data_IF_425620923181
#
_entry.id   IF_425620923181
#
_cell.length_a   1.000
_cell.length_b   1.000
_cell.length_c   1.000
_cell.angle_alpha   90.00
_cell.angle_beta   90.00
_cell.angle_gamma   90.00
#
_symmetry.space_group_name_H-M   'P 1'
#
loop_
_entity.id
_entity.type
_entity.pdbx_description
1 polymer ?
#
# COMPACT_ATOMS: atom_id res chain seq x y z
N UNK A 1 -29.36 25.42 -1.34
CA UNK A 1 -30.14 23.75 -1.79
C UNK A 1 -30.53 23.21 -0.78
N UNK A 2 -31.74 22.48 -0.64
CA UNK A 2 -32.47 21.85 0.56
C UNK A 2 -31.06 20.21 -0.24
N UNK A 3 -31.03 19.57 0.75
CA UNK A 3 -30.49 18.00 0.67
C UNK A 3 -31.15 17.31 -0.37
N UNK A 4 -32.55 17.34 -0.21
CA UNK A 4 -33.36 16.39 -1.64
C UNK A 4 -33.11 16.86 -2.90
N UNK A 5 -32.77 18.35 -2.82
CA UNK A 5 -32.67 18.91 -4.21
C UNK A 5 -30.94 18.34 -4.58
N UNK A 6 -29.94 18.32 -3.70
CA UNK A 6 -28.21 17.47 -4.13
C UNK A 6 -28.84 16.09 -4.59
N UNK A 7 -29.36 15.53 -3.61
CA UNK A 7 -29.49 14.22 -4.13
C UNK A 7 -30.35 14.17 -5.63
N UNK A 8 -30.99 15.04 -5.88
CA UNK A 8 -32.11 14.89 -7.52
C UNK A 8 -31.14 15.70 -8.55
N UNK A 9 -30.19 16.53 -8.44
CA UNK A 9 -29.69 16.45 -9.17
C UNK A 9 -28.40 15.87 -9.50
N UNK A 10 -27.76 14.98 -8.51
CA UNK A 10 -26.72 14.27 -8.47
C UNK A 10 -27.47 12.86 -9.20
N UNK A 11 -28.43 12.10 -8.98
CA UNK A 11 -29.79 11.46 -9.93
C UNK A 11 -29.34 11.46 -11.10
N UNK A 12 -30.24 12.97 -11.25
CA UNK A 12 -30.23 13.15 -12.75
C UNK A 12 -29.19 13.72 -13.76
N UNK A 13 -28.25 13.89 -13.21
CA UNK A 13 -26.79 14.22 -13.80
C UNK A 13 -25.91 12.40 -14.36
N UNK A 14 -26.43 12.27 -13.15
CA UNK A 14 -25.67 10.40 -13.60
C UNK A 14 -27.04 9.90 -14.39
N UNK A 15 -28.02 9.86 -14.48
CA UNK A 15 -28.88 9.30 -15.33
C UNK A 15 -28.60 9.65 -17.14
N UNK A 16 -28.15 11.08 -16.56
CA UNK A 16 -28.03 12.15 -17.90
C UNK A 16 -26.90 11.45 -18.69
N UNK A 17 -25.63 11.19 -18.22
CA UNK A 17 -24.28 10.92 -18.07
C UNK A 17 -24.25 9.49 -18.92
N UNK A 18 -25.48 8.37 -18.54
CA UNK A 18 -25.29 7.07 -19.15
C UNK A 18 -26.82 7.23 -20.37
N UNK A 19 -26.93 8.15 -20.51
CA UNK A 19 -27.90 7.95 -21.66
C UNK A 19 -29.26 7.87 -21.99
N UNK A 20 -29.78 7.84 -20.64
CA UNK A 20 -30.85 7.05 -20.05
C UNK A 20 -31.80 8.39 -19.74
N UNK A 21 -33.05 7.97 -20.12
CA UNK A 21 -34.38 9.05 -20.36
C UNK A 21 -34.91 8.53 -19.18
N UNK A 22 -35.66 9.66 -18.16
CA UNK A 22 -36.77 9.23 -17.30
C UNK A 22 -37.47 7.91 -16.69
N UNK A 23 -37.96 7.75 -18.17
CA UNK A 23 -38.83 6.38 -18.70
C UNK A 23 -38.44 5.19 -18.54
N UNK A 24 -37.18 5.47 -18.71
CA UNK A 24 -36.27 4.18 -19.19
C UNK A 24 -35.73 3.70 -17.54
N UNK A 25 -35.46 4.56 -16.52
CA UNK A 25 -34.97 4.48 -14.93
C UNK A 25 -36.22 3.99 -14.62
N UNK A 26 -37.40 5.03 -14.48
CA UNK A 26 -38.81 4.32 -14.00
C UNK A 26 -38.91 3.02 -14.42
N UNK A 27 -38.84 2.22 -15.36
CA UNK A 27 -39.08 1.27 -15.60
C UNK A 27 -38.30 0.22 -15.26
N UNK A 28 -36.98 0.31 -15.10
CA UNK A 28 -35.84 -0.13 -14.52
C UNK A 28 -36.04 -0.30 -12.70
N UNK A 29 -36.63 0.63 -12.40
CA UNK A 29 -36.87 0.52 -10.72
C UNK A 29 -38.69 0.07 -9.97
N UNK A 30 -39.31 0.24 -11.37
CA UNK A 30 -40.87 -0.52 -10.73
C UNK A 30 -41.20 0.99 -10.37
N UNK A 31 -41.32 1.71 -11.48
CA UNK A 31 -42.00 3.03 -10.46
C UNK A 31 -42.37 3.72 -11.86
N UNK A 32 -42.92 5.60 -11.55
CA UNK A 32 -43.81 5.95 -12.61
C UNK A 32 -42.58 6.90 -13.01
N UNK A 33 -42.10 7.19 -14.23
CA UNK A 33 -41.78 8.99 -15.24
C UNK A 33 -41.96 9.71 -14.11
N UNK A 34 -43.16 10.07 -13.63
CA UNK A 34 -43.71 11.10 -12.82
C UNK A 34 -42.74 11.34 -11.34
N UNK A 35 -42.82 9.78 -10.86
CA UNK A 35 -41.87 9.96 -9.67
C UNK A 35 -40.49 10.03 -9.56
N UNK A 36 -39.91 9.79 -11.00
CA UNK A 36 -38.74 9.96 -11.20
C UNK A 36 -38.28 11.36 -10.84
N UNK A 37 -39.29 11.94 -12.03
CA UNK A 37 -39.17 13.60 -12.08
C UNK A 37 -39.15 14.69 -10.55
N UNK A 38 -40.05 13.82 -9.92
CA UNK A 38 -40.49 14.40 -8.54
C UNK A 38 -38.71 14.68 -7.89
N UNK A 39 -38.79 13.23 -7.77
CA UNK A 39 -37.03 12.71 -7.03
C UNK A 39 -35.74 13.82 -7.60
N UNK A 40 -35.80 13.93 -8.83
CA UNK A 40 -35.08 14.55 -9.19
C UNK A 40 -34.67 15.88 -9.01
N UNK A 41 -36.38 16.66 -8.94
CA UNK A 41 -36.57 18.12 -8.25
C UNK A 41 -36.32 18.37 -6.74
N UNK A 42 -36.13 16.95 -6.35
CA UNK A 42 -36.10 17.46 -4.68
C UNK A 42 -37.60 17.56 -4.18
N UNK A 43 -38.44 17.05 -5.00
CA UNK A 43 -39.96 17.26 -4.44
C UNK A 43 -40.80 16.12 -3.96
N UNK A 44 -39.84 14.72 -3.53
CA UNK A 44 -40.09 13.35 -2.78
C UNK A 44 -39.31 13.63 -1.53
N UNK A 45 -39.39 12.84 -0.68
CA UNK A 45 -38.34 12.07 0.21
C UNK A 45 -38.25 10.79 -0.66
N UNK A 46 -36.75 10.39 -0.51
CA UNK A 46 -36.49 8.68 -1.08
C UNK A 46 -35.99 8.12 -0.03
N UNK A 47 -36.63 6.66 0.37
CA UNK A 47 -36.02 6.09 1.60
C UNK A 47 -34.46 5.63 0.46
N UNK A 48 -33.86 4.93 1.54
CA UNK A 48 -32.10 4.57 1.17
C UNK A 48 -32.03 3.25 0.48
N UNK A 49 -33.28 2.52 0.24
CA UNK A 49 -33.76 1.41 -0.27
C UNK A 49 -34.01 1.97 -2.02
N UNK A 50 -34.20 2.75 -2.18
CA UNK A 50 -34.95 3.76 -2.95
C UNK A 50 -33.35 3.95 -3.92
N UNK A 51 -32.62 4.29 -2.86
CA UNK A 51 -31.46 5.72 -3.22
C UNK A 51 -30.17 3.92 -3.89
N UNK A 52 -30.36 3.43 -3.20
CA UNK A 52 -29.22 2.13 -3.21
C UNK A 52 -29.68 1.43 -4.61
N UNK A 53 -30.91 1.14 -4.66
CA UNK A 53 -31.69 0.67 -6.05
C UNK A 53 -31.43 1.43 -7.62
N UNK A 54 -31.37 3.09 -7.62
CA UNK A 54 -31.00 4.06 -8.17
C UNK A 54 -29.99 3.65 -8.20
N UNK A 55 -28.84 3.46 -7.39
CA UNK A 55 -27.62 3.79 -7.79
C UNK A 55 -26.86 2.21 -8.30
N UNK A 56 -27.82 1.21 -8.55
CA UNK A 56 -27.32 -0.16 -8.87
C UNK A 56 -27.88 0.14 -10.33
N UNK A 57 -29.26 0.44 -10.85
CA UNK A 57 -29.60 0.66 -11.47
C UNK A 57 -28.61 1.61 -12.44
N UNK A 58 -28.51 2.61 -12.33
CA UNK A 58 -27.35 3.61 -12.80
C UNK A 58 -25.75 3.54 -12.24
N UNK A 59 -25.80 1.86 -12.24
CA UNK A 59 -24.31 1.61 -12.14
C UNK A 59 -23.55 2.89 -11.35
N UNK A 60 -23.81 3.24 -10.18
CA UNK A 60 -23.05 4.68 -9.67
C UNK A 60 -23.59 4.71 -8.05
N UNK A 61 -22.28 4.93 -7.61
CA UNK A 61 -22.30 5.03 -5.96
C UNK A 61 -23.08 6.30 -5.27
N UNK A 62 -24.31 6.05 -5.14
CA UNK A 62 -25.25 7.67 -5.30
C UNK A 62 -25.33 7.44 -3.07
N UNK A 63 -25.06 6.31 -2.50
CA UNK A 63 -24.61 6.36 -1.17
C UNK A 63 -23.74 5.15 -1.21
N UNK A 64 -22.52 5.66 -0.76
CA UNK A 64 -22.00 4.86 -0.05
C UNK A 64 -22.50 4.37 1.12
N UNK A 65 -22.34 3.26 1.42
CA UNK A 65 -22.99 2.89 3.32
C UNK A 65 -21.40 2.13 3.52
N UNK A 66 -20.38 2.47 2.81
CA UNK A 66 -19.00 1.77 2.96
C UNK A 66 -18.39 2.54 4.50
N UNK A 67 -17.77 2.20 5.20
CA UNK A 67 -16.67 2.97 6.42
C UNK A 67 -15.38 3.24 5.67
N UNK A 68 -15.59 4.24 4.77
CA UNK A 68 -14.69 4.90 4.05
C UNK A 68 -14.20 5.72 4.91
N UNK A 69 -12.91 6.31 4.88
CA UNK A 69 -12.40 6.94 5.20
C UNK A 69 -12.45 8.68 5.11
N UNK A 70 -12.52 9.73 5.75
CA UNK A 70 -12.82 11.35 6.23
C UNK A 70 -13.08 11.59 4.78
N UNK A 71 -13.95 12.05 4.19
CA UNK A 71 -14.09 12.87 3.22
C UNK A 71 -13.69 14.58 2.74
N UNK A 72 -12.56 14.72 2.32
CA UNK A 72 -11.88 15.93 2.58
C UNK A 72 -13.10 17.04 1.38
N UNK A 73 -13.25 18.33 1.74
CA UNK A 73 -14.28 19.60 1.15
C UNK A 73 -12.92 20.72 0.83
N UNK A 74 -12.03 20.85 -0.29
CA UNK A 74 -11.17 22.04 -0.22
C UNK A 74 -12.22 23.16 -1.34
N UNK A 75 -12.27 24.21 -0.13
CA UNK A 75 -12.57 25.49 -0.94
C UNK A 75 -11.41 26.70 -1.39
N UNK A 76 -11.95 26.60 -3.00
CA UNK A 76 -10.52 27.39 -3.49
C UNK A 76 -10.60 28.84 -3.54
N UNK A 77 -9.77 29.73 -4.23
CA UNK A 77 -9.67 30.60 -4.52
C UNK A 77 -8.63 31.58 -3.09
N UNK A 78 -8.10 30.80 -2.45
CA UNK A 78 -7.06 31.53 -1.43
C UNK A 78 -5.40 31.33 -2.14
N UNK A 79 -4.93 32.04 -2.46
CA UNK A 79 -3.43 32.32 -2.32
C UNK A 79 -2.55 32.14 -1.08
N UNK A 80 -1.92 30.59 -1.06
CA UNK A 80 -1.18 30.11 -0.38
C UNK A 80 0.12 30.56 0.29
N UNK A 81 0.40 31.37 0.99
CA UNK A 81 1.47 31.99 1.55
C UNK A 81 2.36 31.18 2.96
N UNK A 82 2.99 30.79 3.06
CA UNK A 82 4.00 30.33 4.56
C UNK A 82 4.96 29.20 4.34
N UNK A 83 5.57 28.72 5.54
CA UNK A 83 6.28 27.62 5.45
C UNK A 83 5.99 26.32 5.98
N UNK A 84 5.91 25.47 5.41
CA UNK A 84 5.99 24.03 5.96
C UNK A 84 7.00 23.39 6.44
N UNK A 85 6.76 22.99 7.51
CA UNK A 85 7.96 21.47 7.96
C UNK A 85 7.80 20.46 7.78
N UNK A 86 8.69 19.69 6.54
CA UNK A 86 8.87 18.34 5.54
C UNK A 86 8.67 17.44 6.68
N UNK A 87 7.58 16.25 6.83
CA UNK A 87 8.02 15.37 7.66
C UNK A 87 9.16 14.19 6.79
N UNK A 88 10.33 13.64 7.62
CA UNK A 88 10.94 12.36 7.13
C UNK A 88 10.50 11.65 6.30
N UNK A 89 11.47 11.42 5.07
CA UNK A 89 10.83 10.22 3.59
C UNK A 89 10.82 9.47 4.35
N UNK A 90 9.42 8.85 4.21
CA UNK A 90 9.09 7.16 4.15
C UNK A 90 10.01 6.45 3.80
N UNK A 91 10.62 6.48 2.25
CA UNK A 91 11.42 5.37 1.54
C UNK A 91 12.65 5.49 2.01
N UNK A 92 13.21 6.50 2.29
CA UNK A 92 14.65 6.17 3.12
C UNK A 92 14.28 5.61 4.63
N UNK A 93 13.45 5.35 5.41
CA UNK A 93 13.19 5.07 6.85
C UNK A 93 12.62 3.71 6.25
N UNK A 94 12.53 3.38 5.41
CA UNK A 94 11.71 1.54 4.90
C UNK A 94 13.64 1.54 4.70
N UNK A 95 14.16 1.58 3.55
CA UNK A 95 15.18 1.42 3.37
C UNK A 95 16.15 0.71 4.74
N UNK A 96 16.25 1.99 5.51
CA UNK A 96 17.10 1.80 6.14
C UNK A 96 16.97 0.99 7.51
N UNK A 97 15.67 0.84 7.52
CA UNK A 97 15.66 -0.31 8.00
C UNK A 97 15.45 -1.64 7.59
N UNK A 98 15.67 -2.26 6.68
CA UNK A 98 15.64 -3.30 5.96
C UNK A 98 17.63 -3.42 6.30
N UNK A 99 18.42 -2.00 5.94
CA UNK A 99 19.44 -2.08 6.10
C UNK A 99 20.33 -2.43 7.34
N UNK A 100 19.30 -1.81 8.42
CA UNK A 100 19.76 -2.11 9.83
C UNK A 100 19.87 -3.93 10.14
N UNK A 101 19.92 -4.92 9.10
CA UNK A 101 19.47 -6.35 9.31
C UNK A 101 21.19 -6.62 9.22
N UNK A 102 22.32 -5.48 8.57
CA UNK A 102 23.64 -5.80 8.49
C UNK A 102 24.36 -5.54 9.68
N UNK A 103 23.85 -4.72 10.32
CA UNK A 103 24.40 -4.14 11.22
C UNK A 103 24.66 -5.72 12.42
N UNK A 104 25.24 -5.53 13.72
CA UNK A 104 25.31 -6.42 14.93
C UNK A 104 25.22 -5.91 16.04
N UNK A 105 25.32 -4.36 16.16
CA UNK A 105 25.09 -3.67 17.09
C UNK A 105 23.59 -3.17 17.17
N UNK A 106 23.56 -2.01 17.93
CA UNK A 106 22.58 -1.17 17.98
C UNK A 106 22.89 0.18 16.96
N UNK A 107 21.81 0.35 16.16
CA UNK A 107 21.92 1.42 15.55
C UNK A 107 20.38 2.32 15.98
N UNK A 108 20.93 3.54 15.83
CA UNK A 108 19.58 5.09 15.88
C UNK A 108 18.86 5.65 14.65
N UNK A 109 17.79 5.45 14.74
CA UNK A 109 17.45 6.07 13.65
C UNK A 109 17.15 7.37 13.66
N UNK A 110 17.35 8.51 13.50
CA UNK A 110 16.80 9.84 13.99
C UNK A 110 15.87 10.06 13.00
N UNK A 111 14.74 10.90 13.44
CA UNK A 111 13.51 11.28 13.27
C UNK A 111 12.81 10.24 12.60
N UNK A 112 12.18 9.70 12.84
CA UNK A 112 11.91 8.18 12.03
C UNK A 112 10.15 8.63 11.74
N UNK A 113 9.57 8.68 10.28
CA UNK A 113 8.51 8.88 10.65
C UNK A 113 7.48 8.01 11.03
N UNK A 114 6.56 7.75 11.90
CA UNK A 114 5.56 7.13 12.92
C UNK A 114 4.28 7.12 11.61
N UNK A 115 4.88 5.88 10.55
CA UNK A 115 3.08 5.44 9.55
C UNK A 115 3.25 4.52 9.67
N UNK A 116 2.27 3.79 9.20
CA UNK A 116 1.67 2.17 8.95
C UNK A 116 2.67 1.71 8.39
N UNK A 117 3.34 2.08 7.23
CA UNK A 117 4.30 1.02 6.39
C UNK A 117 5.87 0.77 7.20
N UNK A 118 6.00 1.84 8.31
CA UNK A 118 7.64 2.17 9.01
C UNK A 118 6.53 0.57 10.34
N UNK A 119 5.47 1.18 10.19
CA UNK A 119 5.28 0.24 11.33
C UNK A 119 5.04 -1.63 10.68
N UNK A 120 4.70 -1.81 10.37
CA UNK A 120 4.62 -3.02 9.03
C UNK A 120 6.07 -3.82 9.01
N UNK A 121 6.72 -2.50 9.08
CA UNK A 121 8.18 -3.48 8.53
C UNK A 121 9.05 -3.89 9.88
N UNK A 122 8.74 -2.69 11.01
CA UNK A 122 9.15 -2.79 12.77
C UNK A 122 8.42 -4.40 12.91
N UNK A 123 7.13 -4.66 12.53
CA UNK A 123 6.40 -5.55 12.91
C UNK A 123 7.23 -7.04 12.47
N UNK A 124 7.40 -6.97 11.13
CA UNK A 124 8.42 -8.16 10.56
C UNK A 124 9.40 -8.19 11.17
N UNK A 125 10.36 -7.36 11.05
CA UNK A 125 11.80 -7.02 12.30
C UNK A 125 11.83 -7.87 13.72
N UNK A 126 10.52 -7.19 14.22
CA UNK A 126 10.58 -7.94 15.45
C UNK A 126 9.78 -9.26 15.91
N UNK A 127 9.43 -10.05 15.08
CA UNK A 127 8.66 -11.21 14.73
C UNK A 127 10.02 -12.41 14.27
N UNK A 128 10.86 -11.88 13.31
CA UNK A 128 12.23 -12.55 13.47
C UNK A 128 13.34 -12.45 14.56
N UNK A 129 12.82 -11.88 15.79
CA UNK A 129 13.63 -11.54 17.05
C UNK A 129 14.40 -9.91 17.04
N UNK A 130 14.72 -9.46 15.98
CA UNK A 130 14.75 -7.77 15.82
C UNK A 130 14.41 -7.36 17.40
N UNK A 131 15.20 -6.72 18.15
CA UNK A 131 14.26 -5.50 19.20
C UNK A 131 14.40 -4.26 18.36
N UNK A 132 12.93 -3.52 18.56
CA UNK A 132 13.41 -2.22 18.26
C UNK A 132 12.14 -1.68 19.29
N UNK A 133 12.88 -0.07 19.89
CA UNK A 133 12.04 0.61 20.18
C UNK A 133 12.12 2.41 19.95
N UNK A 134 11.02 2.86 20.48
CA UNK A 134 11.06 4.20 19.82
C UNK A 134 11.62 4.84 21.03
N UNK A 135 12.06 5.67 20.94
CA UNK A 135 12.58 7.25 22.20
C UNK A 135 11.14 7.83 22.32
N UNK A 136 11.05 8.35 23.40
CA UNK A 136 9.94 9.41 23.79
C UNK A 136 10.15 10.77 23.52
N UNK A 137 9.33 10.98 22.93
CA UNK A 137 9.30 13.05 22.48
C UNK A 137 10.19 13.27 21.02
N UNK A 138 11.36 12.25 20.74
CA UNK A 138 12.20 12.79 19.85
C UNK A 138 11.87 12.16 18.18
N UNK A 139 11.07 10.86 18.25
CA UNK A 139 10.72 10.11 16.84
C UNK A 139 11.85 9.51 16.39
N UNK A 140 12.89 9.34 17.72
CA UNK A 140 13.73 7.85 17.00
C UNK A 140 13.26 7.26 17.28
N UNK A 141 14.22 5.85 16.24
CA UNK A 141 13.82 4.39 16.42
C UNK A 141 15.52 3.78 16.78
N UNK A 142 15.13 3.29 18.03
CA UNK A 142 16.55 2.32 18.68
C UNK A 142 16.05 1.11 17.64
N UNK A 143 17.24 0.24 16.96
CA UNK A 143 16.86 -1.60 16.32
C UNK A 143 18.04 -1.71 16.75
N UNK A 144 18.12 -3.24 17.44
CA UNK A 144 19.12 -4.29 18.38
C UNK A 144 18.86 -5.79 17.38
N UNK A 145 19.82 -5.57 16.31
CA UNK A 145 19.36 -6.97 16.13
C UNK A 145 19.97 -8.18 16.61
N UNK A 146 19.97 -9.72 17.05
CA UNK A 146 20.18 -10.60 17.93
C UNK A 146 20.91 -11.22 16.90
N UNK A 147 21.72 -11.96 17.54
CA UNK A 147 23.18 -12.85 17.07
C UNK A 147 22.78 -13.45 16.00
N UNK A 148 21.66 -14.26 15.70
CA UNK A 148 21.32 -15.12 15.29
C UNK A 148 19.37 -14.30 14.62
N UNK A 149 19.15 -14.10 13.66
CA UNK A 149 17.45 -14.26 13.24
C UNK A 149 16.46 -15.21 13.40
N UNK A 150 15.41 -15.45 13.93
CA UNK A 150 14.38 -16.34 13.60
C UNK A 150 13.63 -16.34 12.49
N UNK A 151 14.19 -16.75 11.59
CA UNK A 151 13.66 -16.42 10.33
C UNK A 151 12.23 -17.43 10.04
N UNK A 152 12.33 -18.69 10.90
CA UNK A 152 11.11 -19.26 10.82
C UNK A 152 10.03 -18.54 11.31
N UNK A 153 9.93 -17.33 12.08
CA UNK A 153 8.75 -17.07 13.34
C UNK A 153 8.99 -15.72 12.50
N UNK A 154 9.16 -15.05 11.18
CA UNK A 154 8.50 -14.18 9.74
C UNK A 154 6.69 -14.18 10.06
N UNK A 155 6.40 -13.32 10.47
CA UNK A 155 5.15 -12.68 10.36
C UNK A 155 4.53 -12.86 8.95
N UNK A 156 3.72 -13.54 8.47
CA UNK A 156 3.21 -13.90 7.23
C UNK A 156 2.73 -12.51 6.75
N UNK A 157 1.48 -12.64 7.43
CA UNK A 157 0.53 -11.39 7.45
C UNK A 157 0.69 -10.09 7.49
N UNK A 158 1.36 -9.64 8.41
CA UNK A 158 2.66 -8.35 8.35
C UNK A 158 3.32 -8.56 6.80
N UNK A 159 3.88 -9.55 6.66
CA UNK A 159 4.81 -9.32 5.73
C UNK A 159 4.43 -8.93 3.97
N UNK A 160 3.13 -9.77 3.96
CA UNK A 160 2.16 -9.99 3.06
C UNK A 160 1.76 -8.55 2.57
N UNK A 161 1.56 -7.88 3.60
CA UNK A 161 0.70 -6.27 3.75
C UNK A 161 1.99 -5.23 2.91
N UNK A 162 3.66 -5.65 2.80
CA UNK A 162 3.98 -4.62 2.60
C UNK A 162 4.72 -5.26 1.59
N UNK A 163 5.19 -4.86 0.28
CA UNK A 163 5.93 -4.92 -0.71
C UNK A 163 7.73 -4.93 -0.13
N UNK A 164 8.03 -4.49 0.55
CA UNK A 164 9.27 -4.03 1.12
C UNK A 164 10.01 -5.26 1.82
N UNK A 165 9.40 -6.16 2.16
CA UNK A 165 10.21 -7.21 2.43
C UNK A 165 10.99 -8.28 1.55
N UNK A 166 10.50 -7.91 0.61
CA UNK A 166 11.52 -8.37 -1.21
C UNK A 166 13.14 -7.61 -0.71
N UNK A 167 12.87 -6.66 -0.08
CA UNK A 167 14.54 -6.02 0.39
C UNK A 167 15.49 -6.63 1.53
N UNK A 168 14.44 -7.70 2.58
CA UNK A 168 15.33 -8.48 2.83
C UNK A 168 16.58 -9.31 2.31
N UNK A 169 16.37 -9.77 0.77
CA UNK A 169 17.27 -10.64 0.29
C UNK A 169 18.72 -9.99 0.21
N UNK A 170 18.84 -8.50 0.39
CA UNK A 170 20.10 -8.11 -0.01
C UNK A 170 20.90 -8.54 1.39
N UNK A 171 20.33 -7.83 2.52
CA UNK A 171 21.27 -7.97 3.99
C UNK A 171 21.06 -9.40 4.42
N UNK A 172 20.02 -10.52 4.07
CA UNK A 172 20.41 -11.60 4.05
C UNK A 172 20.96 -12.68 3.43
N UNK A 173 21.63 -12.22 2.19
CA UNK A 173 22.15 -13.38 1.30
C UNK A 173 23.56 -13.32 1.78
N UNK A 174 23.82 -12.77 2.60
CA UNK A 174 25.89 -12.52 3.33
C UNK A 174 25.51 -12.95 4.52
N UNK A 175 24.10 -13.52 5.38
CA UNK A 175 24.15 -14.04 6.40
C UNK A 175 23.64 -15.45 6.40
N UNK A 176 23.09 -15.79 5.51
CA UNK A 176 22.22 -17.36 6.01
C UNK A 176 22.22 -17.54 4.27
N UNK A 177 22.95 -19.02 4.17
CA UNK A 177 23.22 -20.00 3.40
C UNK A 177 21.40 -20.40 2.67
N UNK A 178 20.59 -19.83 3.10
CA UNK A 178 19.25 -20.63 3.15
C UNK A 178 17.99 -20.27 3.69
N UNK A 179 16.97 -19.55 2.81
CA UNK A 179 16.39 -18.82 3.99
C UNK A 179 14.89 -18.66 3.29
N UNK A 180 13.73 -18.73 3.74
CA UNK A 180 12.35 -18.29 3.11
C UNK A 180 11.99 -16.59 3.46
N UNK A 181 11.23 -15.97 2.10
CA UNK A 181 10.75 -14.95 2.59
C UNK A 181 9.27 -14.71 1.91
N UNK A 182 8.06 -14.59 2.59
CA UNK A 182 6.82 -14.17 2.10
C UNK A 182 6.59 -13.74 1.05
N UNK A 183 5.58 -14.19 0.08
CA UNK A 183 5.61 -13.45 -1.29
C UNK A 183 5.38 -12.00 -1.22
N UNK A 184 6.02 -10.83 -1.33
CA UNK A 184 5.27 -9.83 -1.10
C UNK A 184 4.18 -9.05 -2.55
N UNK A 185 3.08 -8.65 -1.31
CA UNK A 185 1.97 -8.15 -1.55
C UNK A 185 1.78 -7.01 -1.53
N UNK A 186 0.71 -6.36 -1.99
CA UNK A 186 0.04 -5.28 -1.12
C UNK A 186 -0.14 -3.63 -1.99
N UNK A 187 0.19 -3.97 -3.40
CA UNK A 187 0.42 -2.94 -3.78
C UNK A 187 -0.84 -3.45 -5.11
N UNK A 188 -2.07 -2.41 -5.15
CA UNK A 188 -2.78 -2.40 -6.44
C UNK A 188 -2.87 -1.49 -7.14
N UNK A 189 -1.46 -0.67 -7.46
CA UNK A 189 -0.55 0.09 -8.03
C UNK A 189 0.29 -1.02 -9.42
N UNK A 190 -0.57 -1.76 -10.28
CA UNK A 190 -0.03 -2.63 -11.31
C UNK A 190 0.80 -3.58 -10.69
N UNK A 191 0.92 -4.58 -11.89
CA UNK A 191 1.92 -6.16 -11.80
C UNK A 191 3.42 -5.60 -11.88
N UNK A 192 4.07 -4.67 -10.89
CA UNK A 192 5.35 -5.33 -10.67
C UNK A 192 6.29 -5.99 -10.39
N UNK A 193 7.27 -6.63 -11.06
CA UNK A 193 7.59 -7.96 -10.55
C UNK A 193 8.44 -7.96 -10.11
N UNK A 194 8.82 -8.81 -9.48
CA UNK A 194 10.24 -9.29 -8.11
C UNK A 194 11.26 -9.53 -9.03
N UNK A 195 11.29 -9.91 -10.46
CA UNK A 195 12.72 -10.52 -11.40
C UNK A 195 13.46 -9.75 -10.92
N UNK A 196 13.59 -7.92 -11.36
CA UNK A 196 14.60 -6.85 -10.88
C UNK A 196 15.66 -7.25 -9.79
N UNK A 197 14.66 -7.67 -8.69
CA UNK A 197 15.45 -7.79 -7.34
C UNK A 197 16.38 -9.06 -7.37
N UNK A 198 15.84 -10.16 -8.23
CA UNK A 198 16.52 -11.39 -8.65
C UNK A 198 18.07 -11.48 -9.49
N UNK A 199 17.44 -10.79 -10.59
CA UNK A 199 18.82 -10.78 -11.67
C UNK A 199 19.37 -9.38 -10.75
N UNK A 200 19.45 -8.67 -9.90
CA UNK A 200 20.14 -7.59 -9.46
C UNK A 200 21.14 -8.48 -8.76
N UNK A 201 20.91 -9.02 -8.17
CA UNK A 201 21.18 -10.20 -6.45
C UNK A 201 21.86 -11.49 -7.15
N UNK A 202 21.69 -11.82 -8.42
CA UNK A 202 22.29 -13.18 -8.70
C UNK A 202 23.98 -12.88 -9.29
N UNK A 203 24.62 -12.30 -9.57
CA UNK A 203 25.62 -11.72 -9.39
C UNK A 203 26.41 -11.77 -8.34
N UNK A 204 25.86 -11.91 -6.90
CA UNK A 204 26.08 -12.08 -5.83
C UNK A 204 26.29 -13.51 -5.32
N UNK A 205 25.34 -14.25 -5.90
CA UNK A 205 25.48 -15.70 -5.64
C UNK A 205 23.90 -15.90 -5.01
N UNK A 206 22.93 -15.27 -5.03
CA UNK A 206 21.54 -15.22 -4.67
C UNK A 206 20.89 -16.17 -6.23
N UNK A 207 19.78 -17.48 -5.32
CA UNK A 207 19.40 -17.89 -6.08
C UNK A 207 17.68 -18.19 -5.34
N UNK A 208 16.62 -17.71 -6.01
CA UNK A 208 15.22 -17.72 -5.88
C UNK A 208 14.88 -18.40 -6.60
N UNK A 209 13.91 -19.60 -5.50
CA UNK A 209 12.72 -20.50 -6.35
C UNK A 209 11.57 -20.01 -5.75
N UNK A 210 10.40 -20.39 -7.27
CA UNK A 210 9.11 -19.68 -6.89
C UNK A 210 8.24 -21.14 -6.72
N UNK A 211 7.61 -21.82 -6.08
CA UNK A 211 6.54 -22.80 -6.34
C UNK A 211 4.56 -22.43 -6.06
N UNK A 212 4.53 -22.43 -7.37
CA UNK A 212 2.72 -23.04 -7.76
C UNK A 212 2.22 -22.62 -6.13
N UNK A 213 2.40 -23.34 -5.62
CA UNK A 213 1.56 -24.39 -4.43
C UNK A 213 2.12 -23.68 -2.88
N UNK A 214 2.91 -22.72 -2.99
CA UNK A 214 3.79 -22.21 -1.46
C UNK A 214 3.30 -20.40 -1.56
N UNK A 215 3.56 -19.97 -0.62
CA UNK A 215 3.05 -18.22 -0.57
C UNK A 215 4.41 -17.89 -0.46
N UNK A 216 5.54 -18.29 -0.62
CA UNK A 216 7.00 -17.63 0.02
C UNK A 216 7.76 -18.37 -1.05
N UNK A 217 9.48 -17.21 -1.24
CA UNK A 217 10.04 -17.26 -2.09
C UNK A 217 11.24 -17.81 -1.13
N UNK A 218 11.66 -19.32 -1.34
CA UNK A 218 12.74 -20.61 -1.36
C UNK A 218 14.20 -19.54 -2.13
N UNK A 219 14.84 -19.33 -0.95
CA UNK A 219 16.47 -18.59 -1.53
C UNK A 219 17.43 -19.35 -0.95
N UNK A 220 18.32 -19.20 -1.55
CA UNK A 220 19.53 -20.58 -1.55
C UNK A 220 20.93 -19.09 -1.89
N UNK A 221 22.05 -18.86 -1.20
CA UNK A 221 22.92 -18.42 -0.91
C UNK A 221 24.10 -19.11 -1.23
N UNK A 222 24.92 -18.71 -2.25
CA UNK A 222 26.61 -18.64 -2.40
C UNK A 222 26.89 -17.48 -2.42
N UNK A 223 27.59 -16.75 -1.32
CA UNK A 223 28.08 -15.57 -1.60
C UNK A 223 29.10 -15.20 -2.44
N UNK A 224 29.25 -14.89 -3.57
CA UNK A 224 30.11 -14.84 -4.72
C UNK A 224 30.99 -12.59 -4.86
N UNK A 225 31.83 -12.08 -4.76
CA UNK A 225 32.39 -10.92 -5.26
C UNK A 225 32.12 -10.59 -6.98
N UNK A 226 31.05 -9.98 -7.44
CA UNK A 226 31.14 -9.95 -8.67
C UNK A 226 33.00 -9.00 -9.50
N UNK A 227 32.89 -9.55 -10.35
CA UNK A 227 34.38 -9.28 -11.20
C UNK A 227 33.74 -8.23 -11.91
N UNK A 228 32.65 -8.08 -12.69
CA UNK A 228 32.12 -7.90 -13.79
C UNK A 228 30.94 -6.54 -13.17
N UNK A 229 30.59 -5.32 -14.05
CA UNK A 229 29.78 -4.58 -13.72
C UNK A 229 28.03 -5.08 -13.54
N UNK A 230 27.51 -4.73 -12.80
CA UNK A 230 25.73 -5.40 -12.59
C UNK A 230 25.29 -4.42 -13.12
N UNK A 231 24.34 -4.87 -14.16
CA UNK A 231 23.36 -3.87 -15.47
C UNK A 231 21.89 -4.29 -14.87
N UNK A 232 21.31 -3.59 -14.03
CA UNK A 232 19.75 -3.63 -13.66
C UNK A 232 18.94 -3.25 -14.62
N UNK A 233 18.12 -4.69 -14.96
CA UNK A 233 17.01 -4.52 -16.12
C UNK A 233 16.17 -3.80 -16.00
N UNK A 234 15.80 -3.02 -14.88
CA UNK A 234 15.47 -1.76 -15.39
C UNK A 234 15.12 -0.69 -14.04
N UNK A 235 14.77 0.52 -14.08
CA UNK A 235 15.10 1.63 -12.85
C UNK A 235 14.20 1.36 -11.67
N UNK A 236 14.51 1.05 -10.45
CA UNK A 236 14.13 0.56 -9.86
C UNK A 236 14.77 1.17 -8.36
N UNK A 237 13.96 1.97 -7.49
CA UNK A 237 15.38 2.81 -5.97
C UNK A 237 14.86 1.46 -5.69
N UNK A 238 14.32 0.46 -5.36
CA UNK A 238 14.15 -0.44 -4.08
C UNK A 238 15.39 -1.62 -5.06
N UNK A 239 15.16 -1.85 -5.55
CA UNK A 239 15.99 -3.07 -6.28
C UNK A 239 17.76 -2.15 -6.26
N UNK A 240 18.12 -1.03 -6.23
CA UNK A 240 19.44 -0.47 -6.46
C UNK A 240 19.63 -0.63 -4.94
N UNK A 241 18.97 -0.19 -4.12
CA UNK A 241 18.60 -0.37 -2.76
C UNK A 241 19.25 -1.64 -2.06
N UNK A 242 18.42 -2.51 -2.44
CA UNK A 242 19.03 -4.20 -2.52
C UNK A 242 20.07 -4.45 -2.90
N UNK A 243 20.52 -4.29 -4.24
CA UNK A 243 21.95 -4.42 -4.86
C UNK A 243 23.28 -3.43 -3.94
N UNK A 244 22.87 -2.52 -3.20
CA UNK A 244 23.77 -1.89 -2.65
C UNK A 244 23.91 -2.58 -0.77
N UNK A 245 23.22 -3.52 -0.60
CA UNK A 245 22.73 -3.95 0.49
C UNK A 245 23.10 -5.15 0.70
#
# INVERSE_FOLDING_TARGET
MSYKQRIGTLIQETRQARGMTQSELAHALGTSQSAINRIEKGGQNVSLEMLARIGEVLSSEIISLSGGGPNLQVNGGKKLSGTVEVKTSKNAAVGLLCAALLNKGTTTLRRVARIEEVNRIIEVLNSIGVKTRWIDNTNDLVITPPVRLKLENIDFDAAKKTRTVIMFLGPLLHQYKSFRLPYAGGCNLGKRTIEPHMVGLAPFGLSVETKPSTDYYQTTTSPTSPKTPIILVERGDTVTENVIM
#
